data_IF_259968975671
#
_entry.id   IF_259968975671
#
_cell.length_a   1.000
_cell.length_b   1.000
_cell.length_c   1.000
_cell.angle_alpha   90.00
_cell.angle_beta   90.00
_cell.angle_gamma   90.00
#
_symmetry.space_group_name_H-M   'P 1'
#
loop_
_entity.id
_entity.type
_entity.pdbx_description
1 polymer ?
#
# COMPACT_ATOMS: atom_id res chain seq x y z
N UNK A 1 5.15 -6.61 -20.78
CA UNK A 1 6.90 -5.88 -20.54
C UNK A 1 7.97 -6.87 -19.97
N UNK A 2 8.81 -7.20 -19.85
CA UNK A 2 10.07 -9.01 -19.48
C UNK A 2 9.88 -8.04 -17.74
N UNK A 3 9.64 -8.98 -16.75
CA UNK A 3 9.73 -8.37 -15.40
C UNK A 3 10.91 -8.62 -15.30
N UNK A 4 11.44 -9.72 -15.34
CA UNK A 4 13.14 -9.88 -15.00
C UNK A 4 14.07 -9.52 -16.34
N UNK A 5 14.84 -8.55 -16.03
CA UNK A 5 15.16 -7.21 -17.13
C UNK A 5 16.82 -7.78 -17.98
N UNK A 6 17.24 -8.84 -17.42
CA UNK A 6 18.48 -9.53 -17.19
C UNK A 6 18.42 -10.59 -18.60
N UNK A 7 19.19 -10.50 -19.01
CA UNK A 7 19.28 -11.49 -20.43
C UNK A 7 20.41 -12.52 -20.06
N UNK A 8 20.42 -13.93 -20.56
CA UNK A 8 20.69 -14.94 -20.42
C UNK A 8 22.30 -14.70 -20.54
N UNK A 9 23.01 -13.97 -21.07
CA UNK A 9 24.14 -13.41 -21.54
C UNK A 9 24.70 -12.23 -20.54
N UNK A 10 23.43 -11.13 -19.95
CA UNK A 10 24.16 -10.51 -18.18
C UNK A 10 24.42 -11.61 -17.42
N UNK A 11 23.64 -12.51 -17.18
CA UNK A 11 23.20 -13.54 -16.35
C UNK A 11 25.02 -14.21 -16.28
N UNK A 12 25.61 -14.95 -17.76
CA UNK A 12 26.83 -15.58 -18.25
C UNK A 12 27.55 -14.45 -17.22
N UNK A 13 27.72 -13.08 -17.74
CA UNK A 13 28.73 -12.16 -17.53
C UNK A 13 28.66 -12.04 -15.85
N UNK A 14 27.68 -11.79 -15.75
CA UNK A 14 27.63 -11.60 -14.29
C UNK A 14 28.59 -12.78 -13.17
N UNK A 15 27.84 -13.89 -13.52
CA UNK A 15 28.58 -15.05 -12.79
C UNK A 15 29.78 -15.37 -12.78
N UNK A 16 30.71 -15.03 -14.16
CA UNK A 16 31.67 -14.72 -14.28
C UNK A 16 32.92 -13.99 -13.53
N UNK A 17 32.30 -12.47 -13.67
CA UNK A 17 32.82 -11.41 -12.97
C UNK A 17 32.44 -12.17 -11.49
N UNK A 18 32.10 -12.57 -10.60
CA UNK A 18 32.07 -12.83 -9.32
C UNK A 18 32.61 -14.24 -8.52
N UNK A 19 32.70 -15.25 -10.26
CA UNK A 19 33.39 -16.57 -9.73
C UNK A 19 32.64 -17.33 -9.59
N UNK A 20 30.98 -17.23 -10.03
CA UNK A 20 30.01 -18.54 -9.17
C UNK A 20 29.95 -19.29 -10.89
N UNK A 21 29.77 -20.78 -10.23
CA UNK A 21 29.19 -21.79 -11.06
C UNK A 21 28.31 -21.56 -11.91
N UNK A 22 26.62 -21.14 -11.03
CA UNK A 22 25.57 -20.93 -11.51
C UNK A 22 25.00 -19.52 -9.97
N UNK A 23 23.71 -20.14 -10.75
CA UNK A 23 22.77 -19.02 -10.08
C UNK A 23 22.24 -19.68 -8.59
N UNK A 24 22.03 -21.14 -8.76
CA UNK A 24 21.53 -21.68 -7.89
C UNK A 24 22.88 -21.94 -7.08
N UNK A 25 24.11 -21.78 -7.05
CA UNK A 25 25.10 -21.39 -6.23
C UNK A 25 25.64 -20.44 -5.05
N UNK A 26 24.58 -19.76 -5.72
CA UNK A 26 24.69 -18.76 -4.69
C UNK A 26 23.52 -18.59 -4.04
N UNK A 27 22.52 -19.72 -3.51
CA UNK A 27 21.97 -20.00 -2.52
C UNK A 27 22.71 -21.12 -1.55
N UNK A 28 24.04 -21.58 -1.88
CA UNK A 28 24.45 -21.89 -1.20
C UNK A 28 24.36 -22.06 0.44
N UNK A 29 24.05 -20.42 1.01
CA UNK A 29 24.26 -20.05 2.45
C UNK A 29 22.61 -20.29 3.11
N UNK A 30 20.99 -20.70 2.46
CA UNK A 30 20.61 -21.53 2.40
C UNK A 30 21.12 -22.85 3.22
N UNK A 31 20.56 -23.26 4.21
CA UNK A 31 20.73 -25.11 4.31
C UNK A 31 20.14 -26.16 3.83
N UNK A 32 20.15 -26.91 3.46
CA UNK A 32 19.11 -27.89 2.57
C UNK A 32 18.04 -28.11 3.21
N UNK A 33 17.93 -28.11 4.52
CA UNK A 33 16.69 -28.74 4.91
C UNK A 33 15.54 -27.52 5.09
N UNK A 34 16.51 -26.25 4.77
CA UNK A 34 15.02 -25.30 4.85
C UNK A 34 14.55 -25.03 3.39
N UNK A 35 15.54 -25.55 1.98
CA UNK A 35 14.97 -25.42 0.90
C UNK A 35 13.81 -26.04 0.37
N UNK A 36 12.60 -25.68 -0.66
CA UNK A 36 11.64 -26.38 -1.07
C UNK A 36 12.33 -27.29 -1.74
N UNK A 37 12.05 -28.64 -1.37
CA UNK A 37 12.49 -29.49 -2.11
C UNK A 37 11.81 -30.16 -3.54
N UNK A 38 10.68 -29.39 -4.48
CA UNK A 38 10.16 -29.65 -4.88
C UNK A 38 9.70 -27.89 -5.42
N UNK A 39 8.66 -28.28 -6.73
CA UNK A 39 8.54 -26.78 -7.52
C UNK A 39 7.28 -26.48 -6.10
N UNK A 40 6.99 -25.00 -6.65
CA UNK A 40 5.61 -24.80 -6.32
C UNK A 40 4.52 -25.01 -6.48
N UNK A 41 3.18 -25.04 -5.85
CA UNK A 41 2.12 -26.26 -6.59
C UNK A 41 1.44 -24.47 -6.77
N UNK A 42 1.77 -24.04 -8.14
CA UNK A 42 0.68 -22.97 -8.83
C UNK A 42 0.31 -23.25 -9.97
N UNK A 43 -0.41 -22.56 -10.43
CA UNK A 43 -1.02 -23.11 -12.10
C UNK A 43 -0.01 -23.05 -12.80
N UNK A 44 0.11 -23.24 -14.45
CA UNK A 44 0.63 -22.56 -15.43
C UNK A 44 0.82 -20.96 -15.32
N UNK A 45 1.97 -20.71 -15.61
CA UNK A 45 2.18 -19.31 -15.84
C UNK A 45 0.82 -19.16 -17.31
N UNK A 46 0.39 -17.63 -17.02
CA UNK A 46 -0.49 -17.00 -18.28
C UNK A 46 0.13 -15.76 -18.73
N UNK A 47 -0.47 -15.77 -19.71
CA UNK A 47 -0.02 -14.69 -20.43
C UNK A 47 -0.54 -12.88 -19.93
N UNK A 48 -0.20 -12.37 -20.12
CA UNK A 48 -1.10 -10.67 -19.60
C UNK A 48 -2.21 -10.36 -20.26
N UNK A 49 -2.43 -10.89 -21.35
CA UNK A 49 -3.75 -10.83 -22.06
C UNK A 49 -4.47 -12.02 -21.02
N UNK A 50 -4.33 -12.95 -20.66
CA UNK A 50 -5.33 -14.14 -19.62
C UNK A 50 -5.41 -13.71 -18.98
N UNK A 51 -4.09 -13.32 -17.98
CA UNK A 51 -4.33 -12.68 -16.82
C UNK A 51 -5.57 -11.06 -16.44
N UNK A 52 -5.41 -10.75 -17.04
CA UNK A 52 -6.35 -9.30 -17.50
C UNK A 52 -8.14 -9.83 -17.78
N UNK A 53 -8.25 -10.22 -18.79
CA UNK A 53 -9.67 -11.59 -18.94
C UNK A 53 -10.00 -12.02 -17.86
N UNK A 54 -8.94 -12.99 -16.76
CA UNK A 54 -9.32 -13.70 -15.74
C UNK A 54 -9.97 -12.54 -14.73
N UNK A 55 -9.04 -11.61 -14.45
CA UNK A 55 -9.62 -10.33 -13.84
C UNK A 55 -10.61 -9.84 -13.88
N UNK A 56 -10.94 -9.43 -15.30
CA UNK A 56 -12.29 -9.06 -15.51
C UNK A 56 -13.50 -9.29 -15.45
N UNK A 57 -13.46 -11.06 -15.75
CA UNK A 57 -14.22 -12.36 -15.45
C UNK A 57 -14.59 -12.00 -13.86
N UNK A 58 -13.54 -12.34 -12.91
CA UNK A 58 -13.62 -12.11 -11.81
C UNK A 58 -14.64 -10.76 -10.92
N UNK A 59 -13.81 -9.69 -11.45
CA UNK A 59 -14.56 -8.62 -11.44
C UNK A 59 -16.09 -8.11 -11.48
N UNK A 60 -15.86 -8.83 -12.46
CA UNK A 60 -17.70 -8.90 -13.10
C UNK A 60 -18.86 -9.17 -12.21
N UNK A 61 -18.35 -10.41 -11.29
CA UNK A 61 -18.97 -10.98 -10.02
C UNK A 61 -19.59 -10.35 -9.18
N UNK A 62 -18.94 -9.21 -9.06
CA UNK A 62 -19.16 -8.19 -7.79
C UNK A 62 -20.16 -7.01 -8.18
N UNK A 63 -21.05 -7.14 -6.96
CA UNK A 63 -21.79 -5.27 -7.08
C UNK A 63 -20.83 -4.54 -6.81
N UNK A 64 -20.87 -3.50 -7.92
CA UNK A 64 -19.98 -1.84 -7.93
C UNK A 64 -20.58 -0.84 -8.31
N UNK A 65 -20.01 0.62 -7.85
CA UNK A 65 -20.66 1.73 -7.38
C UNK A 65 -21.17 2.28 -9.29
N UNK A 66 -20.98 1.50 -10.37
CA UNK A 66 -21.36 1.78 -11.41
C UNK A 66 -22.75 0.84 -11.97
N UNK A 67 -23.20 -0.24 -10.95
CA UNK A 67 -24.35 -1.05 -11.52
C UNK A 67 -25.07 -0.61 -9.79
N UNK A 68 -24.89 0.03 -8.89
CA UNK A 68 -25.81 -0.18 -8.29
C UNK A 68 -25.58 1.29 -7.26
N UNK A 69 -26.51 2.14 -6.35
CA UNK A 69 -26.66 3.15 -6.02
C UNK A 69 -26.31 2.30 -4.85
N UNK A 70 -25.35 3.14 -3.78
CA UNK A 70 -24.84 2.80 -2.30
C UNK A 70 -25.31 3.95 -1.34
N UNK A 71 -25.80 3.92 -0.21
CA UNK A 71 -26.43 4.62 0.86
C UNK A 71 -25.89 3.99 2.02
N UNK A 72 -24.61 3.39 2.06
CA UNK A 72 -25.21 2.70 3.71
C UNK A 72 -23.46 3.85 4.62
N UNK A 73 -23.16 5.10 3.83
CA UNK A 73 -22.49 5.28 4.82
C UNK A 73 -21.44 4.77 5.68
N UNK A 74 -21.40 5.31 7.02
CA UNK A 74 -20.56 4.20 7.75
C UNK A 74 -19.08 4.61 7.53
N UNK A 75 -18.31 5.74 7.06
CA UNK A 75 -17.27 6.04 6.89
C UNK A 75 -16.59 6.14 5.31
N UNK A 76 -17.18 5.60 4.35
CA UNK A 76 -17.35 5.45 2.85
C UNK A 76 -18.74 6.29 2.16
N UNK A 77 -18.23 6.70 1.69
CA UNK A 77 -19.03 7.58 0.80
C UNK A 77 -19.03 7.90 -0.52
N UNK A 78 -19.82 7.83 -1.39
CA UNK A 78 -20.01 8.29 -2.77
C UNK A 78 -19.39 9.73 -3.29
N UNK A 79 -18.50 9.82 -4.14
CA UNK A 79 -18.25 11.33 -4.10
C UNK A 79 -17.56 11.45 -5.98
N UNK A 80 -17.68 12.63 -6.64
CA UNK A 80 -17.05 12.30 -8.00
C UNK A 80 -15.17 12.25 -7.64
N UNK A 81 -14.96 11.57 -8.20
CA UNK A 81 -13.33 11.42 -8.33
C UNK A 81 -12.74 12.24 -10.05
N UNK A 82 -12.06 13.22 -10.01
CA UNK A 82 -11.89 14.31 -10.96
C UNK A 82 -11.03 12.82 -12.26
N UNK A 83 -11.11 13.39 -13.09
CA UNK A 83 -10.29 12.19 -14.04
C UNK A 83 -8.81 12.80 -13.95
N UNK A 84 -8.84 13.85 -13.84
CA UNK A 84 -6.98 14.29 -13.09
C UNK A 84 -6.61 12.87 -11.71
N UNK A 85 -7.21 12.69 -11.09
CA UNK A 85 -7.00 11.59 -10.41
C UNK A 85 -6.01 10.71 -10.77
N UNK A 86 -7.02 9.72 -12.12
CA UNK A 86 -6.90 8.50 -12.43
C UNK A 86 -5.30 8.75 -13.84
N UNK A 87 -5.46 10.12 -13.81
CA UNK A 87 -4.29 10.30 -15.04
C UNK A 87 -2.80 10.41 -14.35
N UNK A 88 -3.12 11.15 -12.59
CA UNK A 88 -1.91 11.10 -12.06
C UNK A 88 -1.90 10.06 -11.10
N UNK A 89 -2.49 9.13 -10.63
CA UNK A 89 -2.33 7.81 -9.98
C UNK A 89 -1.45 6.64 -11.67
N UNK A 90 -1.87 6.92 -12.72
CA UNK A 90 -1.52 5.87 -13.57
C UNK A 90 0.58 6.26 -13.87
N UNK A 91 0.28 7.53 -13.63
CA UNK A 91 2.06 7.91 -13.71
C UNK A 91 3.34 7.00 -13.13
N UNK A 92 4.30 6.63 -13.17
CA UNK A 92 4.96 5.85 -12.93
C UNK A 92 5.83 6.92 -11.52
N UNK A 93 6.23 7.49 -12.22
CA UNK A 93 6.82 8.36 -11.21
C UNK A 93 5.93 8.80 -9.90
N UNK A 94 4.47 8.97 -9.52
CA UNK A 94 3.94 9.01 -8.58
C UNK A 94 4.21 7.41 -7.89
N UNK A 95 3.99 6.45 -8.34
CA UNK A 95 3.86 5.41 -7.43
C UNK A 95 4.78 4.58 -7.21
N UNK A 96 5.81 4.73 -8.45
CA UNK A 96 7.41 3.99 -7.92
C UNK A 96 8.04 4.58 -6.84
N UNK A 97 8.60 5.49 -6.53
CA UNK A 97 8.87 5.92 -5.45
C UNK A 97 8.73 5.45 -4.67
N UNK A 98 9.68 5.52 -3.25
CA UNK A 98 9.13 5.54 -2.11
C UNK A 98 9.44 6.58 -1.23
N UNK A 99 9.57 6.13 0.46
CA UNK A 99 9.54 7.08 1.20
C UNK A 99 10.53 8.07 0.79
N UNK A 100 9.96 9.41 0.92
CA UNK A 100 11.00 10.67 0.84
C UNK A 100 12.48 10.79 1.27
N UNK A 101 13.07 9.85 1.81
CA UNK A 101 14.42 10.20 2.36
C UNK A 101 15.48 11.17 1.78
N UNK A 102 15.38 11.32 0.73
CA UNK A 102 16.39 12.24 -0.27
C UNK A 102 15.59 12.85 -0.28
N UNK A 103 15.51 14.15 0.67
CA UNK A 103 14.29 15.42 0.21
C UNK A 103 15.22 16.38 -1.15
N UNK A 104 16.32 16.32 -1.30
CA UNK A 104 16.81 16.72 -2.47
C UNK A 104 16.35 16.43 -3.95
N UNK A 105 16.00 15.57 -3.84
CA UNK A 105 15.09 14.95 -5.47
C UNK A 105 14.06 14.27 -4.64
N UNK A 106 13.10 14.59 -3.81
CA UNK A 106 11.85 14.10 -3.58
C UNK A 106 10.99 15.56 -3.01
N UNK A 107 11.57 16.80 -3.78
CA UNK A 107 10.28 17.99 -3.16
C UNK A 107 9.27 17.80 -3.51
N UNK A 108 8.38 17.05 -5.16
CA UNK A 108 7.32 17.10 -5.39
C UNK A 108 6.41 16.40 -4.15
N UNK A 109 6.82 15.33 -3.99
CA UNK A 109 6.02 14.24 -3.16
C UNK A 109 6.11 15.15 -1.90
N UNK A 110 7.48 15.96 -1.25
CA UNK A 110 7.14 16.95 -0.10
C UNK A 110 6.45 17.73 0.26
N UNK A 111 6.13 18.10 -1.27
CA UNK A 111 4.98 19.43 -1.16
C UNK A 111 3.94 19.03 -1.15
N UNK A 112 3.40 17.66 -2.53
CA UNK A 112 2.32 17.68 -2.01
C UNK A 112 1.53 16.61 -0.44
N UNK A 113 2.78 16.82 0.16
CA UNK A 113 2.76 16.03 1.47
C UNK A 113 1.97 17.43 2.47
N UNK A 114 3.30 18.42 2.17
CA UNK A 114 2.65 19.49 2.95
C UNK A 114 1.53 20.27 2.80
N UNK A 115 0.88 20.24 0.92
CA UNK A 115 -0.16 21.07 1.08
C UNK A 115 -1.47 19.90 1.17
N UNK A 116 -1.10 18.88 1.77
CA UNK A 116 -1.89 17.88 2.90
C UNK A 116 -2.23 18.18 3.65
N UNK A 117 -1.01 18.44 4.37
CA UNK A 117 -0.99 19.07 6.21
C UNK A 117 -1.88 20.06 6.07
N UNK A 118 -1.65 21.09 5.44
CA UNK A 118 -1.74 22.39 5.02
C UNK A 118 -3.39 22.23 5.31
N UNK A 119 -4.04 21.56 3.76
CA UNK A 119 -5.62 21.05 3.90
C UNK A 119 -6.11 20.76 4.94
N UNK A 120 -5.54 19.65 5.80
CA UNK A 120 -6.31 19.12 7.35
C UNK A 120 -6.43 20.00 8.39
N UNK A 121 -4.93 20.88 8.42
CA UNK A 121 -4.63 22.04 9.74
C UNK A 121 -6.24 23.19 8.82
N UNK A 122 -5.99 23.34 7.77
CA UNK A 122 -7.02 24.82 7.48
C UNK A 122 -8.62 23.94 7.86
N UNK A 123 -9.13 22.77 7.31
CA UNK A 123 -10.21 21.94 7.70
C UNK A 123 -10.55 22.00 9.24
N UNK A 124 -9.68 21.15 9.80
CA UNK A 124 -9.64 20.97 11.33
C UNK A 124 -9.87 22.02 12.30
N UNK A 125 -9.35 23.35 11.90
CA UNK A 125 -8.96 24.18 12.56
C UNK A 125 -7.75 23.66 13.80
N UNK A 126 -7.21 22.79 13.70
CA UNK A 126 -5.83 22.59 14.29
C UNK A 126 -4.48 22.71 13.89
N UNK A 127 -3.38 23.06 15.07
CA UNK A 127 -2.30 23.54 14.41
C UNK A 127 -1.20 22.65 13.58
N UNK A 128 -1.20 21.24 13.96
CA UNK A 128 -0.41 20.28 13.24
C UNK A 128 -1.10 18.71 12.28
N UNK A 129 -0.94 18.39 11.17
CA UNK A 129 -1.37 17.54 10.89
C UNK A 129 -0.07 16.70 10.63
N UNK A 130 -0.22 15.16 10.86
CA UNK A 130 0.70 13.93 10.06
C UNK A 130 0.88 14.07 8.94
N UNK A 131 1.74 13.14 8.26
CA UNK A 131 1.46 12.92 6.40
C UNK A 131 0.75 12.10 6.30
N UNK A 132 -0.62 11.45 7.07
CA UNK A 132 -1.42 10.59 7.04
C UNK A 132 -1.67 9.16 8.11
N UNK A 133 -2.47 8.94 8.22
CA UNK A 133 -2.67 7.55 8.57
C UNK A 133 -3.21 6.34 7.22
N UNK A 134 -3.00 4.99 7.91
CA UNK A 134 -3.69 4.07 7.05
C UNK A 134 -4.98 4.13 7.65
N UNK A 135 -6.10 4.22 8.29
CA UNK A 135 -7.26 4.92 8.45
C UNK A 135 -7.79 5.45 9.28
N UNK A 136 -9.38 5.85 8.96
CA UNK A 136 -9.53 6.42 10.33
C UNK A 136 -9.36 5.66 11.65
N UNK A 137 -9.56 4.22 11.64
CA UNK A 137 -9.86 3.41 12.72
C UNK A 137 -9.01 3.42 13.49
N UNK A 138 -7.80 3.23 12.96
CA UNK A 138 -6.34 3.17 13.58
C UNK A 138 -5.96 4.59 13.66
N UNK A 139 -6.14 5.63 13.06
CA UNK A 139 -6.26 6.96 13.41
C UNK A 139 -6.95 7.82 14.70
N UNK A 140 -8.02 6.84 15.20
CA UNK A 140 -8.88 7.36 16.21
C UNK A 140 -7.87 6.32 17.24
N UNK A 141 -7.77 5.12 17.31
CA UNK A 141 -6.62 4.27 18.10
C UNK A 141 -5.08 5.13 18.55
N UNK A 142 -4.87 5.77 17.59
CA UNK A 142 -3.49 6.45 18.29
C UNK A 142 -3.86 7.68 18.65
N UNK A 143 -4.75 8.32 18.30
CA UNK A 143 -5.46 9.48 19.47
C UNK A 143 -5.72 8.70 20.32
N UNK A 144 -6.25 7.74 20.82
CA UNK A 144 -6.47 7.59 22.14
C UNK A 144 -5.25 7.50 22.92
N UNK A 145 -4.29 6.70 22.43
CA UNK A 145 -3.29 6.49 23.23
C UNK A 145 -2.40 7.57 23.02
N UNK A 146 -1.95 8.75 22.35
CA UNK A 146 -1.85 10.13 22.65
C UNK A 146 -2.25 10.35 23.53
N UNK A 147 -3.27 10.52 23.97
CA UNK A 147 -4.45 11.14 24.91
C UNK A 147 -3.73 10.32 26.09
N UNK A 148 -4.01 9.26 25.68
CA UNK A 148 -3.94 8.00 27.32
C UNK A 148 -1.75 8.59 27.89
N UNK A 149 -1.29 8.75 26.82
CA UNK A 149 0.01 9.32 27.28
C UNK A 149 0.22 10.15 27.87
N UNK A 150 -0.44 11.67 27.52
CA UNK A 150 -0.33 13.05 28.08
C UNK A 150 -0.95 12.93 29.42
N UNK A 151 -2.70 12.11 29.77
CA UNK A 151 -3.05 12.59 30.67
C UNK A 151 -2.86 11.00 31.80
N UNK A 152 -2.18 10.39 31.44
CA UNK A 152 -2.38 9.26 32.10
C UNK A 152 -3.46 8.22 32.97
N UNK A 153 -4.45 8.47 31.62
CA UNK A 153 -6.05 7.46 32.33
C UNK A 153 -5.83 7.04 31.46
N UNK A 154 -6.68 5.61 31.53
CA UNK A 154 -6.63 4.65 31.09
C UNK A 154 -8.35 4.26 30.66
N UNK A 155 -9.21 5.33 30.71
CA UNK A 155 -10.71 5.01 30.22
C UNK A 155 -11.02 5.94 29.56
N UNK A 156 -11.57 5.46 28.19
CA UNK A 156 -12.03 5.83 27.09
C UNK A 156 -13.45 5.88 26.77
N UNK A 157 -14.29 6.99 26.78
CA UNK A 157 -15.36 6.52 26.24
C UNK A 157 -15.81 7.24 24.54
N UNK A 158 -16.00 6.22 24.34
CA UNK A 158 -15.99 6.17 22.64
C UNK A 158 -17.87 5.77 22.12
N UNK A 159 -18.56 6.22 22.72
CA UNK A 159 -20.13 5.24 22.37
C UNK A 159 -20.33 6.10 21.04
N UNK A 160 -20.17 7.19 20.61
CA UNK A 160 -20.59 7.90 19.50
C UNK A 160 -19.94 7.59 17.91
N UNK A 161 -19.19 6.93 18.34
CA UNK A 161 -18.30 6.43 17.05
C UNK A 161 -18.45 5.48 16.70
N UNK A 162 -18.24 5.58 15.24
CA UNK A 162 -18.34 4.03 13.99
C UNK A 162 -17.96 2.59 14.53
N UNK A 163 -19.06 1.86 14.95
CA UNK A 163 -18.29 0.63 15.32
C UNK A 163 -17.40 -0.34 15.33
N UNK A 164 -16.92 0.04 14.13
CA UNK A 164 -15.74 -0.71 14.06
C UNK A 164 -14.33 0.45 13.97
N UNK A 165 -14.65 1.38 14.16
CA UNK A 165 -13.57 2.07 15.11
C UNK A 165 -13.88 1.73 16.74
N UNK A 166 -14.80 1.69 17.18
CA UNK A 166 -14.62 1.11 18.25
C UNK A 166 -13.67 -0.45 18.86
N UNK A 167 -14.42 -1.35 18.02
CA UNK A 167 -13.58 -2.91 17.68
C UNK A 167 -12.09 -2.44 18.48
N UNK A 168 -11.65 -1.77 16.71
CA UNK A 168 -10.17 -1.35 16.71
C UNK A 168 -9.58 -0.61 17.99
N UNK A 169 -9.91 0.05 18.60
CA UNK A 169 -9.54 0.93 19.80
C UNK A 169 -10.18 -0.25 21.14
N UNK A 170 -10.81 -1.57 20.87
CA UNK A 170 -11.00 -2.62 21.69
C UNK A 170 -9.86 -3.33 21.82
N UNK A 171 -9.37 -3.56 20.31
CA UNK A 171 -8.09 -4.17 20.48
C UNK A 171 -6.44 -3.97 20.49
N UNK A 172 -6.22 -2.51 20.39
CA UNK A 172 -4.84 -1.94 20.99
C UNK A 172 -5.00 -1.93 22.51
#
# INVERSE_FOLDING_TARGET
MRYVPHTAEDVRHMLRTIGAASVESLFASIPEKLRLGRPLSLPKAASEQEVLAELAALAARNAHSESHDWFLGAGTYAHFVPSAVDALASRAEFYTSYTPYQPEISQGTLQAIFEWQTMICALTGLDVSNASMYDGASAAAEAALMAMRLTRRHKIIAAGLHPHYRDVLRTY
#
